data_IF_958176310352
#
_entry.id   IF_958176310352
#
_cell.length_a   1.000
_cell.length_b   1.000
_cell.length_c   1.000
_cell.angle_alpha   90.00
_cell.angle_beta   90.00
_cell.angle_gamma   90.00
#
_symmetry.space_group_name_H-M   'P 1'
#
loop_
_entity.id
_entity.type
_entity.pdbx_description
1 polymer ?
#
# COMPACT_ATOMS: atom_id res chain seq x y z
N UNK A 1 -49.98 4.93 -8.04
CA UNK A 1 -49.30 4.15 -6.81
C UNK A 1 -47.96 4.04 -7.07
N UNK A 2 -47.23 4.72 -5.36
CA UNK A 2 -45.55 5.24 -5.53
C UNK A 2 -44.95 3.47 -5.64
N UNK A 3 -43.69 3.45 -6.03
CA UNK A 3 -42.70 3.04 -5.31
C UNK A 3 -41.20 3.80 -6.30
N UNK A 4 -40.65 4.78 -5.29
CA UNK A 4 -39.34 4.96 -5.08
C UNK A 4 -38.90 4.37 -4.77
N UNK A 5 -37.06 3.65 -4.89
CA UNK A 5 -36.74 3.36 -4.33
C UNK A 5 -34.99 3.10 -4.74
N UNK A 6 -34.53 4.62 -4.05
CA UNK A 6 -33.09 4.77 -3.86
C UNK A 6 -31.95 4.30 -4.47
N UNK A 7 -31.19 4.88 -5.40
CA UNK A 7 -29.87 5.13 -5.70
C UNK A 7 -29.43 5.44 -4.02
N UNK A 8 -28.28 4.29 -4.03
CA UNK A 8 -27.78 4.04 -2.80
C UNK A 8 -26.33 5.10 -3.03
N UNK A 9 -25.62 6.08 -2.17
CA UNK A 9 -24.56 6.59 -2.43
C UNK A 9 -23.48 5.98 -1.57
N UNK A 10 -22.32 5.56 -2.42
CA UNK A 10 -21.41 4.77 -1.54
C UNK A 10 -20.75 3.45 -2.52
N UNK A 11 -20.48 3.18 -3.74
CA UNK A 11 -19.51 2.16 -4.22
C UNK A 11 -18.39 2.92 -4.38
N UNK A 12 -17.48 2.60 -3.29
CA UNK A 12 -16.10 2.93 -3.09
C UNK A 12 -15.76 1.17 -4.01
N UNK A 13 -15.55 1.85 -5.48
CA UNK A 13 -15.23 0.47 -5.99
C UNK A 13 -13.27 1.07 -5.82
N UNK A 14 -13.01 -0.08 -4.60
CA UNK A 14 -11.40 -0.02 -4.31
C UNK A 14 -10.99 -0.58 -5.98
N UNK A 15 -10.29 0.24 -6.21
CA UNK A 15 -9.24 0.41 -7.88
C UNK A 15 -8.94 -0.97 -7.47
N UNK A 16 -8.82 -2.23 -8.14
CA UNK A 16 -8.02 -3.14 -7.87
C UNK A 16 -7.19 -3.02 -8.90
N UNK A 17 -5.55 -3.88 -8.61
CA UNK A 17 -4.79 -4.17 -9.27
C UNK A 17 -5.25 -4.58 -10.52
N UNK A 18 -4.49 -4.14 -11.38
CA UNK A 18 -4.68 -4.61 -12.61
C UNK A 18 -3.42 -5.56 -13.59
N UNK A 19 -3.95 -5.97 -14.78
CA UNK A 19 -2.49 -6.46 -15.14
C UNK A 19 -2.24 -5.25 -16.10
N UNK A 20 -0.86 -4.95 -16.33
CA UNK A 20 -0.56 -4.44 -17.75
C UNK A 20 0.25 -4.76 -18.55
N UNK A 21 -0.12 -4.48 -20.13
CA UNK A 21 0.52 -5.42 -20.99
C UNK A 21 2.18 -5.12 -20.75
N UNK A 22 3.07 -5.92 -20.74
CA UNK A 22 4.98 -5.44 -20.62
C UNK A 22 5.49 -6.51 -22.01
N UNK A 23 5.61 -5.55 -23.25
CA UNK A 23 6.50 -6.13 -23.92
C UNK A 23 7.92 -6.03 -24.20
N UNK A 24 8.50 -6.68 -24.51
CA UNK A 24 10.39 -6.94 -24.65
C UNK A 24 10.68 -6.87 -25.99
N UNK A 25 11.79 -6.16 -25.73
CA UNK A 25 12.58 -6.04 -27.23
C UNK A 25 13.96 -6.26 -26.55
N UNK A 26 14.53 -7.56 -27.66
CA UNK A 26 15.93 -7.70 -27.38
C UNK A 26 16.72 -7.36 -28.19
N UNK A 27 17.49 -6.23 -27.06
CA UNK A 27 18.84 -5.34 -27.49
C UNK A 27 20.17 -5.64 -27.89
N UNK A 28 21.20 -6.70 -27.00
CA UNK A 28 22.05 -7.61 -27.38
C UNK A 28 21.59 -9.05 -26.71
N UNK A 29 22.99 -9.57 -26.24
CA UNK A 29 22.52 -10.94 -25.64
C UNK A 29 22.30 -10.82 -24.13
N UNK A 30 22.58 -9.56 -23.27
CA UNK A 30 22.69 -9.49 -22.27
C UNK A 30 21.48 -8.51 -22.07
N UNK A 31 21.37 -7.81 -22.80
CA UNK A 31 20.58 -5.93 -22.88
C UNK A 31 19.10 -6.49 -23.27
N UNK A 32 17.63 -6.13 -22.57
CA UNK A 32 16.53 -5.77 -22.92
C UNK A 32 15.92 -4.68 -22.85
N UNK A 33 15.29 -4.20 -23.66
CA UNK A 33 14.16 -2.91 -23.62
C UNK A 33 12.82 -3.81 -23.31
N UNK A 34 11.86 -3.32 -21.76
CA UNK A 34 10.78 -3.67 -21.97
C UNK A 34 9.72 -2.05 -21.34
N UNK A 35 8.69 -2.22 -22.42
CA UNK A 35 7.95 -0.85 -22.30
C UNK A 35 6.83 -1.51 -21.88
N UNK A 36 6.31 -0.73 -20.89
CA UNK A 36 5.61 -1.16 -19.51
C UNK A 36 4.22 -0.05 -19.58
N UNK A 37 3.38 -1.03 -20.23
CA UNK A 37 1.63 -0.09 -21.24
C UNK A 37 2.27 1.16 -21.87
N UNK A 38 1.58 1.99 -21.25
CA UNK A 38 1.89 3.97 -21.48
C UNK A 38 2.92 4.51 -20.63
N UNK A 39 3.10 3.76 -19.66
CA UNK A 39 4.05 4.36 -18.43
C UNK A 39 5.60 4.54 -18.96
N UNK A 40 6.29 3.81 -19.55
CA UNK A 40 7.32 4.19 -19.97
C UNK A 40 8.21 2.83 -20.57
N UNK A 41 9.30 2.96 -20.55
CA UNK A 41 10.26 2.12 -20.61
C UNK A 41 11.77 1.68 -19.57
N UNK A 42 11.74 0.29 -19.59
CA UNK A 42 12.79 -0.07 -18.37
C UNK A 42 13.85 -0.76 -19.32
N UNK A 43 15.22 -0.55 -19.10
CA UNK A 43 15.91 -0.90 -19.76
C UNK A 43 17.00 -2.26 -18.64
N UNK A 44 16.71 -3.44 -18.78
CA UNK A 44 17.68 -4.50 -18.24
C UNK A 44 18.78 -4.88 -19.12
N UNK A 45 20.05 -5.11 -18.04
CA UNK A 45 20.71 -5.87 -18.11
C UNK A 45 21.11 -7.11 -17.77
N UNK A 46 21.75 -8.69 -18.45
CA UNK A 46 22.07 -9.08 -17.37
C UNK A 46 23.45 -10.18 -17.30
N UNK A 47 24.27 -8.98 -17.69
CA UNK A 47 25.79 -9.49 -18.34
C UNK A 47 26.37 -10.34 -16.86
N UNK A 48 25.82 -9.92 -15.57
CA UNK A 48 26.30 -10.20 -14.16
C UNK A 48 25.60 -11.29 -13.50
N UNK A 49 24.81 -12.01 -14.36
CA UNK A 49 24.38 -12.96 -13.66
C UNK A 49 22.82 -12.77 -12.85
N UNK A 50 22.60 -11.70 -12.99
CA UNK A 50 21.71 -11.34 -12.08
C UNK A 50 20.93 -9.68 -13.37
N UNK A 51 19.71 -9.41 -12.83
CA UNK A 51 18.96 -8.49 -13.17
C UNK A 51 19.26 -6.88 -12.96
N UNK A 52 20.04 -6.01 -13.63
CA UNK A 52 20.08 -5.11 -13.72
C UNK A 52 19.29 -3.90 -14.36
N UNK A 53 19.12 -2.86 -13.54
CA UNK A 53 18.27 -1.59 -14.11
C UNK A 53 19.36 -0.70 -14.93
N UNK A 54 19.37 -0.30 -16.10
CA UNK A 54 20.48 0.47 -16.97
C UNK A 54 20.13 1.65 -16.99
N UNK A 55 18.93 1.82 -17.58
CA UNK A 55 18.04 3.09 -17.48
C UNK A 55 16.42 3.03 -17.16
N UNK A 56 15.64 3.99 -17.06
CA UNK A 56 14.88 3.83 -17.04
C UNK A 56 13.89 4.97 -17.60
N UNK A 57 13.01 5.12 -18.71
CA UNK A 57 12.59 6.36 -19.69
C UNK A 57 10.65 6.67 -19.02
N UNK A 58 10.51 7.49 -18.25
CA UNK A 58 9.38 7.56 -18.62
C UNK A 58 8.69 8.03 -19.23
N UNK A 59 6.90 7.91 -19.86
CA UNK A 59 6.43 8.63 -20.97
C UNK A 59 6.08 9.50 -20.62
N UNK A 60 5.69 10.65 -21.27
CA UNK A 60 4.98 11.94 -21.23
C UNK A 60 4.01 11.81 -19.97
N UNK A 61 4.10 12.80 -19.34
CA UNK A 61 2.99 12.83 -18.17
C UNK A 61 3.06 12.09 -16.97
N UNK A 62 4.14 11.31 -16.77
CA UNK A 62 4.71 10.10 -16.17
C UNK A 62 5.84 10.44 -15.75
N UNK A 63 5.68 9.93 -13.95
CA UNK A 63 7.20 9.97 -13.48
C UNK A 63 7.76 8.48 -12.85
N UNK A 64 9.09 8.20 -13.03
CA UNK A 64 9.57 7.10 -12.67
C UNK A 64 10.46 7.27 -11.41
N UNK A 65 10.35 6.26 -10.43
CA UNK A 65 11.40 6.12 -9.59
C UNK A 65 12.15 5.54 -9.84
N UNK A 66 13.90 5.54 -9.01
CA UNK A 66 14.72 4.70 -9.14
C UNK A 66 14.51 3.93 -9.16
N UNK A 67 15.37 2.13 -9.61
CA UNK A 67 15.34 0.96 -9.26
C UNK A 67 15.44 0.39 -8.18
N UNK A 68 14.54 -0.15 -7.71
CA UNK A 68 14.97 -0.89 -6.12
C UNK A 68 15.51 -2.54 -6.63
N UNK A 69 16.41 -2.95 -5.65
CA UNK A 69 16.38 -4.14 -5.50
C UNK A 69 16.28 -4.92 -4.68
N UNK A 70 15.33 -5.75 -4.32
CA UNK A 70 14.84 -6.05 -2.95
C UNK A 70 16.08 -7.64 -2.52
N UNK A 71 16.67 -8.09 -1.66
CA UNK A 71 17.69 -8.91 -1.28
C UNK A 71 17.34 -10.50 -2.30
N UNK A 72 16.17 -10.88 -2.89
CA UNK A 72 15.73 -12.27 -3.21
C UNK A 72 16.42 -12.12 -4.64
N UNK A 73 16.74 -10.83 -5.13
CA UNK A 73 17.17 -10.17 -6.64
C UNK A 73 15.89 -9.71 -7.44
N UNK A 74 14.99 -9.76 -6.82
CA UNK A 74 13.71 -9.05 -7.67
C UNK A 74 14.05 -7.54 -7.35
N UNK A 75 13.72 -6.98 -8.64
CA UNK A 75 13.81 -5.34 -9.09
C UNK A 75 12.42 -4.83 -9.40
N UNK A 76 12.28 -3.88 -8.86
CA UNK A 76 11.13 -2.96 -8.77
C UNK A 76 11.78 -1.98 -9.42
N UNK A 77 11.21 -1.12 -10.48
CA UNK A 77 11.01 0.05 -10.75
C UNK A 77 8.69 0.35 -10.71
N UNK A 78 8.30 1.72 -10.38
CA UNK A 78 7.32 2.70 -10.00
C UNK A 78 7.09 3.78 -10.70
N UNK A 79 6.11 3.50 -11.48
CA UNK A 79 5.75 4.62 -12.39
C UNK A 79 4.36 5.26 -11.82
N UNK A 80 4.50 6.32 -11.49
CA UNK A 80 3.34 7.71 -11.34
C UNK A 80 2.90 8.41 -11.83
N UNK A 81 1.33 8.84 -11.75
CA UNK A 81 0.42 9.73 -12.83
C UNK A 81 -0.42 9.98 -12.19
N UNK A 82 -0.52 10.92 -11.44
CA UNK A 82 -1.74 10.99 -10.47
C UNK A 82 -2.15 10.66 -9.31
N UNK A 83 -2.70 9.73 -9.42
CA UNK A 83 -3.67 8.69 -8.54
C UNK A 83 -3.37 7.33 -9.33
N UNK A 84 -2.96 7.39 -10.42
CA UNK A 84 -2.07 6.07 -11.09
C UNK A 84 -0.79 5.64 -10.70
N UNK A 85 -0.46 4.35 -10.13
CA UNK A 85 0.83 3.89 -10.28
C UNK A 85 1.18 2.07 -10.44
N UNK A 86 1.88 2.51 -11.60
CA UNK A 86 2.64 1.37 -12.31
C UNK A 86 3.59 0.24 -11.61
N UNK A 87 3.51 -0.57 -10.83
CA UNK A 87 4.74 -1.07 -10.74
C UNK A 87 5.25 -2.68 -11.50
N UNK A 88 6.28 -2.43 -12.24
CA UNK A 88 7.12 -2.53 -12.92
C UNK A 88 8.31 -3.97 -12.17
N UNK A 89 8.05 -5.42 -11.82
CA UNK A 89 8.99 -6.08 -11.15
C UNK A 89 9.83 -7.28 -12.22
N UNK A 90 10.77 -7.34 -12.24
CA UNK A 90 11.63 -8.22 -12.65
C UNK A 90 12.81 -9.01 -12.14
N UNK A 91 12.75 -10.08 -12.14
CA UNK A 91 14.10 -11.49 -11.55
C UNK A 91 14.08 -12.30 -12.75
N UNK A 92 15.77 -12.80 -12.68
CA UNK A 92 16.09 -13.67 -13.61
C UNK A 92 15.89 -14.46 -12.36
N UNK A 93 15.09 -16.10 -13.73
CA UNK A 93 14.71 -17.27 -12.81
C UNK A 93 14.96 -18.22 -13.96
N UNK A 94 15.58 -19.17 -13.87
CA UNK A 94 16.23 -20.51 -14.80
C UNK A 94 16.96 -20.09 -15.84
N UNK A 95 17.64 -18.55 -16.11
CA UNK A 95 18.35 -18.21 -17.05
C UNK A 95 17.60 -17.32 -17.53
N UNK A 96 15.97 -16.77 -17.75
CA UNK A 96 15.51 -16.40 -18.29
C UNK A 96 14.75 -15.28 -17.65
N UNK A 97 14.51 -14.06 -17.46
CA UNK A 97 13.76 -12.48 -17.12
C UNK A 97 12.46 -13.18 -17.18
N UNK A 98 11.70 -12.99 -15.73
CA UNK A 98 10.55 -12.99 -15.78
C UNK A 98 9.54 -11.59 -15.08
N UNK A 99 9.33 -11.42 -15.49
CA UNK A 99 8.55 -9.95 -15.65
C UNK A 99 6.82 -9.61 -14.97
N UNK A 100 6.36 -8.93 -14.17
CA UNK A 100 4.88 -8.94 -13.43
C UNK A 100 5.09 -7.45 -13.71
N UNK A 101 3.74 -6.46 -14.52
CA UNK A 101 3.80 -5.48 -14.14
C UNK A 101 2.11 -4.94 -14.12
N UNK A 102 2.04 -4.55 -12.64
CA UNK A 102 0.62 -4.56 -12.55
C UNK A 102 0.62 -2.67 -12.05
N UNK A 103 -1.03 -2.15 -12.49
CA UNK A 103 -1.10 -1.38 -12.29
C UNK A 103 -2.56 -0.89 -10.68
N UNK A 104 -1.84 -0.23 -9.97
CA UNK A 104 -2.58 0.32 -8.58
C UNK A 104 -2.99 1.76 -8.86
N UNK A 105 -4.53 1.36 -8.74
CA UNK A 105 -5.26 3.15 -8.38
C UNK A 105 -5.33 3.13 -7.24
N UNK A 106 -4.37 4.18 -6.68
CA UNK A 106 -4.63 4.55 -5.21
C UNK A 106 -5.77 5.77 -5.04
N UNK A 107 -7.19 4.84 -4.74
CA UNK A 107 -8.15 6.17 -4.43
C UNK A 107 -7.49 7.95 -3.66
N UNK A 108 -8.16 8.74 -4.18
CA UNK A 108 -7.58 10.21 -4.03
C UNK A 108 -7.71 9.94 -2.34
N UNK A 109 -6.56 10.40 -1.48
CA UNK A 109 -6.47 10.51 -0.18
C UNK A 109 -7.88 11.23 0.31
N UNK A 110 -8.88 11.03 1.05
CA UNK A 110 -10.00 12.05 1.83
C UNK A 110 -9.31 12.93 1.93
N UNK A 111 -9.14 13.81 1.30
CA UNK A 111 -8.64 14.92 2.18
C UNK A 111 -9.72 15.42 3.51
N UNK A 112 -9.81 15.41 4.97
CA UNK A 112 -10.41 15.76 5.74
C UNK A 112 -11.05 14.76 6.57
N UNK A 113 -10.84 14.12 7.45
CA UNK A 113 -11.40 13.02 8.67
C UNK A 113 -10.58 12.87 9.40
N UNK A 114 -10.79 14.11 10.40
CA UNK A 114 -10.06 13.77 12.09
C UNK A 114 -10.49 12.79 12.48
N UNK A 115 -9.50 12.22 13.17
CA UNK A 115 -9.71 10.87 13.72
C UNK A 115 -11.50 10.66 14.45
N UNK A 116 -11.88 9.94 14.23
CA UNK A 116 -13.21 9.54 14.12
C UNK A 116 -13.15 7.74 14.84
N UNK A 117 -13.45 7.42 16.37
CA UNK A 117 -13.27 6.02 16.99
C UNK A 117 -14.48 5.95 16.34
N UNK A 118 -14.60 4.06 16.07
CA UNK A 118 -16.01 3.87 15.74
C UNK A 118 -17.05 4.30 16.80
N UNK A 119 -18.04 5.00 16.54
CA UNK A 119 -19.04 5.87 17.07
C UNK A 119 -19.63 4.39 16.58
N UNK A 120 -20.72 3.25 17.62
CA UNK A 120 -22.03 2.75 17.18
C UNK A 120 -22.67 3.41 16.46
N UNK A 121 -24.01 3.61 15.92
CA UNK A 121 -24.70 3.99 14.95
C UNK A 121 -26.02 4.43 16.02
N UNK A 122 -25.97 5.88 16.48
CA UNK A 122 -27.24 5.98 17.36
C UNK A 122 -28.64 6.01 16.33
N UNK A 123 -29.21 4.77 16.56
CA UNK A 123 -30.76 4.97 15.99
C UNK A 123 -31.64 6.11 16.88
N UNK A 124 -32.55 7.11 15.91
CA UNK A 124 -33.36 8.02 16.45
C UNK A 124 -34.83 7.23 16.84
N UNK A 125 -34.97 7.71 18.19
CA UNK A 125 -36.22 8.03 18.27
C UNK A 125 -37.06 6.81 19.18
N UNK A 126 -37.57 8.03 20.42
CA UNK A 126 -38.95 7.48 21.31
C UNK A 126 -38.52 5.99 22.04
N UNK A 127 -38.66 6.21 23.45
CA UNK A 127 -39.80 6.93 24.59
C UNK A 127 -39.09 6.53 25.69
N UNK A 128 -39.32 7.39 26.77
CA UNK A 128 -39.70 7.26 28.37
C UNK A 128 -39.49 6.03 28.79
N UNK A 129 -38.93 6.51 29.84
CA UNK A 129 -38.82 6.42 31.34
C UNK A 129 -38.10 6.63 33.08
N UNK A 130 -38.42 7.27 33.44
CA UNK A 130 -37.84 7.82 34.83
C UNK A 130 -36.60 6.71 35.44
N UNK A 131 -36.55 7.11 36.62
CA UNK A 131 -35.35 6.21 37.79
C UNK A 131 -33.93 6.14 37.58
N UNK A 132 -33.11 7.41 38.41
CA UNK A 132 -32.90 7.85 39.50
C UNK A 132 -32.39 6.78 40.42
N UNK A 133 -31.55 7.38 41.30
CA UNK A 133 -30.81 6.70 42.05
C UNK A 133 -29.26 6.68 41.74
N UNK A 134 -27.99 7.28 42.07
CA UNK A 134 -26.76 7.54 42.48
C UNK A 134 -26.42 6.61 43.71
N UNK A 135 -25.04 6.58 43.06
CA UNK A 135 -24.07 6.05 44.56
C UNK A 135 -22.50 6.36 44.52
N UNK A 136 -22.39 7.81 45.27
CA UNK A 136 -20.80 7.76 45.32
C UNK A 136 -19.65 6.20 45.54
N UNK A 137 -18.76 5.90 45.59
CA UNK A 137 -17.53 6.37 46.59
C UNK A 137 -16.14 6.29 45.85
N UNK A 138 -15.61 7.33 46.57
CA UNK A 138 -14.12 7.54 46.84
C UNK A 138 -13.33 6.45 47.25
N UNK A 139 -12.30 6.25 46.85
CA UNK A 139 -11.37 5.17 47.58
C UNK A 139 -9.93 5.27 47.52
N UNK A 140 -9.24 6.56 48.33
CA UNK A 140 -7.91 6.19 48.74
C UNK A 140 -7.47 5.07 48.86
N UNK A 141 -6.34 5.01 49.02
CA UNK A 141 -5.83 4.05 50.46
C UNK A 141 -4.60 2.60 49.42
N UNK A 142 -3.42 2.55 49.41
CA UNK A 142 -2.30 2.88 50.40
C UNK A 142 -1.23 2.85 49.81
N UNK A 143 0.23 3.45 49.94
CA UNK A 143 1.61 3.25 50.51
C UNK A 143 1.46 1.53 50.20
N UNK A 144 3.48 0.86 49.92
CA UNK A 144 4.50 0.56 50.72
C UNK A 144 4.81 -0.57 49.60
N UNK A 145 6.16 -0.19 49.04
CA UNK A 145 7.44 -0.92 50.07
C UNK A 145 7.82 -2.33 48.91
N UNK A 146 8.73 -2.61 48.75
CA UNK A 146 10.01 -2.67 49.08
C UNK A 146 10.52 -3.55 47.89
N UNK A 147 12.04 -2.83 47.51
CA UNK A 147 13.31 -3.77 47.45
C UNK A 147 13.25 -5.26 46.77
N UNK A 148 14.64 -5.42 46.02
CA UNK A 148 15.97 -6.61 46.08
C UNK A 148 16.48 -6.31 44.17
N UNK A 149 17.44 -5.16 43.61
CA UNK A 149 18.69 -5.72 44.01
C UNK A 149 19.10 -6.80 43.80
N UNK A 150 19.45 -7.53 42.84
CA UNK A 150 21.02 -8.16 42.57
C UNK A 150 21.66 -7.74 40.88
N UNK A 151 23.33 -7.34 41.65
CA UNK A 151 23.99 -7.00 40.49
C UNK A 151 24.94 -8.29 40.28
N UNK A 152 25.66 -8.48 39.20
CA UNK A 152 26.65 -9.21 38.99
C UNK A 152 27.04 -9.45 37.30
N UNK A 153 27.90 -8.02 37.51
CA UNK A 153 29.38 -8.35 36.25
C UNK A 153 29.97 -9.77 36.83
N UNK A 154 30.17 -10.30 35.85
CA UNK A 154 32.23 -10.72 35.86
C UNK A 154 32.87 -11.18 34.81
N UNK A 155 33.66 -10.54 34.79
CA UNK A 155 34.96 -10.52 33.81
C UNK A 155 34.58 -10.58 32.24
#
# INVERSE_FOLDING_TARGET
>A
GDTVGGAAPGSVTAAGDAQVTTNSTKVSDTSTTYSVGTAGSVIIDTASGTVVVTDVVPATGWTAEPARTDPSGLVKVHFTKGTTRIEFSAMLQNGAVKVNTISESTPPALSGGTGAKPTVPSGIGGDDDDDDDGHHKDGDHKDGHDDSHEDEDDD
#
